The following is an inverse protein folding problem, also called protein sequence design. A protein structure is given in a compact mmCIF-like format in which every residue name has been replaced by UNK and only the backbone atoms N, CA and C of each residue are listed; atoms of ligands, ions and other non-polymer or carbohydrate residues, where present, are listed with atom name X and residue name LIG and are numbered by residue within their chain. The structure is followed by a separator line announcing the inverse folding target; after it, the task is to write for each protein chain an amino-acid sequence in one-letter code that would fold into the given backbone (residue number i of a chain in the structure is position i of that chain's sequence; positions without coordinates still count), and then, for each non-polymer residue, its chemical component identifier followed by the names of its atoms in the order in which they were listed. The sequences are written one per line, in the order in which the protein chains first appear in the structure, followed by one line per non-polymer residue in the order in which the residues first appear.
data_IF_832359366984
#
_entry.id   IF_832359366984
#
_cell.length_a   1.000
_cell.length_b   1.000
_cell.length_c   1.000
_cell.angle_alpha   90.00
_cell.angle_beta   90.00
_cell.angle_gamma   90.00
#
_symmetry.space_group_name_H-M   'P 1'
#
loop_
_entity.id
_entity.type
_entity.pdbx_description
1 polymer ?
#
# COMPACT_ATOMS: atom_id res chain seq x y z
N UNK A 1 10.01 -36.58 -15.81
CA UNK A 1 8.29 -35.95 -16.59
C UNK A 1 8.29 -35.01 -17.25
N UNK A 2 7.37 -34.80 -18.07
CA UNK A 2 6.99 -33.65 -18.80
C UNK A 2 5.89 -33.43 -18.12
N UNK A 3 5.81 -32.06 -18.16
CA UNK A 3 4.74 -31.01 -17.84
C UNK A 3 3.45 -30.88 -18.47
N UNK A 4 2.31 -30.98 -17.65
CA UNK A 4 1.23 -30.83 -18.41
C UNK A 4 1.22 -30.19 -19.38
N UNK A 5 2.01 -28.80 -19.33
CA UNK A 5 2.03 -27.42 -20.14
C UNK A 5 2.75 -28.40 -21.15
N UNK A 6 4.00 -28.83 -21.27
CA UNK A 6 4.62 -29.72 -22.50
C UNK A 6 3.89 -30.44 -23.52
N UNK A 7 3.11 -31.09 -22.60
CA UNK A 7 2.30 -32.52 -23.31
C UNK A 7 1.09 -31.53 -23.85
N UNK A 8 -0.01 -30.55 -23.64
CA UNK A 8 -0.45 -29.57 -23.69
C UNK A 8 0.13 -28.91 -25.29
N UNK A 9 1.31 -28.30 -25.15
CA UNK A 9 2.08 -27.35 -26.31
C UNK A 9 2.56 -28.57 -27.46
N UNK A 10 2.76 -29.96 -27.15
CA UNK A 10 3.12 -31.06 -28.33
C UNK A 10 2.07 -30.82 -28.68
N UNK A 11 0.74 -31.41 -28.24
CA UNK A 11 -0.77 -31.66 -28.79
C UNK A 11 -1.14 -30.60 -30.15
N UNK A 12 -0.40 -29.11 -29.24
CA UNK A 12 -0.74 -27.89 -30.40
C UNK A 12 0.05 -28.21 -31.28
N UNK A 13 1.36 -28.63 -31.31
CA UNK A 13 2.10 -28.79 -32.48
C UNK A 13 2.07 -30.23 -33.50
N UNK A 14 1.35 -30.77 -33.09
CA UNK A 14 0.49 -32.14 -34.06
C UNK A 14 -0.64 -31.46 -34.53
N UNK A 15 -1.07 -31.06 -33.25
CA UNK A 15 -2.83 -30.26 -34.24
C UNK A 15 -3.16 -29.02 -33.92
N UNK A 16 -2.80 -27.95 -34.53
CA UNK A 16 -2.53 -26.33 -34.36
C UNK A 16 -4.61 -26.09 -33.77
N UNK A 17 -5.14 -27.17 -34.65
CA UNK A 17 -6.96 -26.73 -34.72
C UNK A 17 -7.66 -27.51 -33.12
N UNK A 18 -6.73 -28.02 -32.02
CA UNK A 18 -7.06 -28.81 -31.20
C UNK A 18 -7.42 -27.51 -30.24
N UNK A 19 -8.95 -27.12 -30.40
CA UNK A 19 -9.15 -25.54 -29.61
C UNK A 19 -9.06 -26.21 -27.97
N UNK A 20 -9.45 -27.56 -27.93
CA UNK A 20 -9.83 -27.90 -26.18
C UNK A 20 -8.53 -28.29 -25.47
N UNK A 21 -7.53 -28.36 -26.30
CA UNK A 21 -6.33 -28.51 -25.98
C UNK A 21 -5.35 -26.70 -26.02
N UNK A 22 -5.76 -25.92 -26.79
CA UNK A 22 -5.27 -24.57 -26.23
C UNK A 22 -6.28 -24.08 -25.38
N UNK A 23 -7.76 -24.05 -24.85
CA UNK A 23 -8.00 -24.11 -24.05
C UNK A 23 -7.53 -24.41 -22.57
N UNK A 24 -7.11 -25.74 -22.79
CA UNK A 24 -6.61 -26.11 -21.28
C UNK A 24 -5.39 -25.58 -20.98
N UNK A 25 -4.39 -25.56 -22.31
CA UNK A 25 -3.20 -24.51 -22.32
C UNK A 25 -3.13 -23.40 -21.49
N UNK A 26 -4.13 -22.26 -22.25
CA UNK A 26 -3.92 -20.63 -21.89
C UNK A 26 -4.72 -20.95 -20.28
N UNK A 27 -5.42 -22.10 -19.90
CA UNK A 27 -5.47 -22.18 -17.89
C UNK A 27 -4.72 -21.99 -16.99
N UNK A 28 -3.88 -23.16 -17.63
CA UNK A 28 -2.93 -23.96 -17.37
C UNK A 28 -1.52 -22.44 -17.08
N UNK A 29 -1.28 -22.03 -18.12
CA UNK A 29 -0.49 -20.87 -18.79
C UNK A 29 -0.75 -19.59 -17.49
N UNK A 30 -2.16 -19.30 -17.40
CA UNK A 30 -2.25 -18.19 -16.25
C UNK A 30 -2.18 -18.48 -14.77
N UNK A 31 -2.65 -19.68 -14.60
CA UNK A 31 -2.51 -20.61 -13.28
C UNK A 31 -0.84 -20.33 -12.84
N UNK A 32 0.16 -20.26 -13.87
CA UNK A 32 1.58 -20.32 -13.55
C UNK A 32 2.23 -19.04 -13.94
N UNK A 33 1.34 -18.14 -14.16
CA UNK A 33 1.99 -16.24 -14.06
C UNK A 33 2.47 -16.18 -15.31
N UNK A 34 2.60 -17.25 -16.53
CA UNK A 34 2.95 -16.96 -17.99
C UNK A 34 1.62 -16.47 -18.76
N UNK A 35 1.40 -15.04 -18.57
CA UNK A 35 0.20 -13.97 -18.40
C UNK A 35 -0.40 -13.90 -20.26
N UNK A 36 1.28 -13.77 -20.95
CA UNK A 36 1.57 -13.50 -22.12
C UNK A 36 0.97 -14.37 -23.43
N UNK A 37 1.55 -15.51 -22.74
CA UNK A 37 1.07 -16.83 -23.76
C UNK A 37 0.29 -17.22 -23.52
N UNK A 38 -0.62 -16.93 -22.40
CA UNK A 38 -2.07 -17.34 -22.09
C UNK A 38 -3.15 -16.41 -23.08
N UNK A 39 -2.95 -15.19 -22.60
CA UNK A 39 -3.22 -14.09 -23.49
C UNK A 39 -3.47 -14.34 -24.81
N UNK A 40 -2.20 -14.31 -25.40
CA UNK A 40 -1.97 -15.02 -26.82
C UNK A 40 -3.12 -16.65 -27.34
N UNK A 41 -3.28 -17.09 -26.71
CA UNK A 41 -3.82 -18.34 -26.93
C UNK A 41 -5.22 -18.14 -26.56
N UNK A 42 -5.64 -17.53 -25.56
CA UNK A 42 -7.47 -17.00 -25.30
C UNK A 42 -7.76 -16.10 -26.30
N UNK A 43 -7.05 -14.94 -27.22
CA UNK A 43 -6.57 -14.05 -28.16
C UNK A 43 -6.99 -15.09 -29.61
N UNK A 44 -6.67 -16.01 -29.65
CA UNK A 44 -6.79 -16.53 -31.05
C UNK A 44 -8.18 -17.52 -30.55
N UNK A 45 -8.47 -18.18 -29.85
CA UNK A 45 -9.75 -18.69 -29.10
C UNK A 45 -10.94 -18.08 -29.73
N UNK A 46 -10.61 -16.60 -28.87
CA UNK A 46 -11.53 -15.30 -29.71
C UNK A 46 -12.23 -15.29 -30.81
N UNK A 47 -11.26 -15.23 -31.77
CA UNK A 47 -11.22 -15.47 -33.04
C UNK A 47 -12.53 -16.01 -33.65
N UNK A 48 -12.33 -17.38 -33.07
CA UNK A 48 -13.12 -18.60 -33.76
C UNK A 48 -14.45 -18.92 -33.02
N UNK A 49 -14.22 -18.62 -31.47
CA UNK A 49 -15.39 -18.78 -30.63
C UNK A 49 -15.39 -17.70 -30.13
N UNK A 50 -16.15 -16.28 -30.99
CA UNK A 50 -16.66 -15.01 -30.53
C UNK A 50 -17.80 -14.96 -29.79
N UNK A 51 -18.29 -15.34 -29.72
CA UNK A 51 -20.13 -15.82 -28.73
C UNK A 51 -19.54 -16.78 -27.33
N UNK A 52 -18.39 -17.14 -26.85
CA UNK A 52 -17.80 -17.98 -25.93
C UNK A 52 -18.24 -16.31 -24.71
N UNK A 53 -18.87 -16.57 -23.90
CA UNK A 53 -18.27 -15.58 -23.25
C UNK A 53 -17.07 -16.24 -21.53
N UNK A 54 -16.78 -17.22 -21.47
CA UNK A 54 -15.39 -17.47 -20.28
C UNK A 54 -14.48 -17.14 -21.23
N UNK A 55 -14.07 -17.45 -22.51
CA UNK A 55 -13.00 -16.83 -23.38
C UNK A 55 -12.72 -15.63 -23.16
N UNK A 56 -14.19 -14.26 -23.46
CA UNK A 56 -14.08 -13.29 -23.00
C UNK A 56 -13.73 -12.92 -21.51
N UNK A 57 -13.97 -13.33 -20.77
CA UNK A 57 -14.24 -13.15 -19.24
C UNK A 57 -12.90 -13.79 -18.53
N UNK A 58 -11.94 -14.29 -19.07
CA UNK A 58 -10.74 -15.01 -18.80
C UNK A 58 -9.79 -14.04 -19.70
N UNK A 59 -10.01 -13.67 -20.71
CA UNK A 59 -9.70 -12.33 -21.24
C UNK A 59 -9.38 -11.28 -20.43
N UNK A 60 -10.42 -10.85 -19.50
CA UNK A 60 -10.51 -9.56 -18.85
C UNK A 60 -10.04 -10.20 -17.87
N UNK A 61 -9.81 -10.96 -16.79
CA UNK A 61 -8.88 -11.38 -15.86
C UNK A 61 -7.77 -11.52 -16.30
N UNK A 62 -7.10 -11.72 -17.17
CA UNK A 62 -5.43 -11.61 -17.86
C UNK A 62 -5.10 -10.24 -18.31
N UNK A 63 -5.85 -9.59 -18.79
CA UNK A 63 -5.76 -8.00 -18.89
C UNK A 63 -5.60 -7.32 -17.49
N UNK A 64 -6.63 -7.87 -16.42
CA UNK A 64 -6.49 -6.94 -15.11
C UNK A 64 -4.85 -7.23 -14.60
N UNK A 65 -4.58 -8.42 -14.58
CA UNK A 65 -3.57 -9.25 -13.75
C UNK A 65 -2.08 -8.53 -14.67
N UNK A 66 -2.27 -8.12 -16.34
CA UNK A 66 -1.15 -7.67 -16.85
C UNK A 66 -1.66 -5.40 -16.63
N UNK A 67 -2.70 -5.22 -15.81
CA UNK A 67 -2.86 -4.18 -15.24
C UNK A 67 -3.19 -3.20 -16.77
N UNK A 68 -3.94 -3.93 -17.85
CA UNK A 68 -4.47 -3.18 -18.89
C UNK A 68 -5.73 -3.43 -18.73
N UNK A 69 -6.28 -2.30 -18.15
CA UNK A 69 -7.74 -2.25 -17.26
C UNK A 69 -8.63 -1.79 -18.60
N UNK A 70 -8.34 -1.03 -19.11
CA UNK A 70 -9.10 -0.93 -20.49
C UNK A 70 -9.28 -2.08 -21.49
N UNK A 71 -8.60 -2.71 -21.41
CA UNK A 71 -8.67 -4.16 -22.28
C UNK A 71 -9.56 -5.36 -21.69
N UNK A 72 -9.34 -5.25 -20.33
CA UNK A 72 -10.12 -5.88 -18.86
C UNK A 72 -11.75 -5.62 -18.75
N UNK A 73 -12.30 -4.32 -18.91
CA UNK A 73 -13.68 -3.61 -19.04
C UNK A 73 -14.07 -3.86 -20.36
N UNK A 74 -13.42 -4.06 -21.77
CA UNK A 74 -13.63 -3.96 -22.49
C UNK A 74 -13.95 -5.73 -22.71
N UNK A 75 -13.82 -6.51 -22.45
CA UNK A 75 -13.61 -8.01 -22.54
C UNK A 75 -14.97 -8.63 -20.97
N UNK A 76 -14.88 -8.29 -20.27
CA UNK A 76 -15.66 -8.08 -18.91
C UNK A 76 -17.43 -7.82 -19.80
N UNK A 77 -17.13 -6.78 -20.56
CA UNK A 77 -18.19 -6.01 -20.92
C UNK A 77 -18.83 -7.15 -22.35
N UNK A 78 -18.01 -7.81 -23.16
CA UNK A 78 -18.17 -8.55 -24.20
C UNK A 78 -18.67 -9.97 -23.42
N UNK A 79 -17.96 -10.69 -22.27
CA UNK A 79 -18.56 -11.67 -21.45
C UNK A 79 -20.31 -11.38 -21.10
N UNK A 80 -20.22 -10.32 -20.69
CA UNK A 80 -21.62 -10.15 -19.74
C UNK A 80 -22.69 -9.95 -20.99
N UNK A 81 -22.22 -9.28 -22.62
CA UNK A 81 -23.13 -9.12 -23.31
C UNK A 81 -23.37 -10.41 -23.71
N UNK A 82 -22.62 -11.40 -24.26
CA UNK A 82 -23.38 -12.96 -24.38
C UNK A 82 -23.81 -13.45 -23.20
N UNK A 83 -23.71 -13.93 -21.88
CA UNK A 83 -24.20 -13.96 -20.46
C UNK A 83 -23.72 -13.21 -19.87
N UNK A 84 -25.10 -12.32 -18.78
CA UNK A 84 -24.65 -11.84 -17.77
C UNK A 84 -24.40 -12.89 -16.83
N UNK A 85 -23.16 -13.09 -15.73
CA UNK A 85 -23.18 -13.81 -14.50
C UNK A 85 -22.95 -12.62 -13.46
N UNK A 86 -23.03 -13.15 -12.57
CA UNK A 86 -22.93 -12.19 -11.70
C UNK A 86 -21.17 -11.71 -11.26
N UNK A 87 -20.50 -12.85 -11.47
CA UNK A 87 -18.96 -12.56 -10.82
C UNK A 87 -18.44 -11.76 -12.37
N UNK A 88 -18.62 -12.03 -13.66
CA UNK A 88 -18.86 -11.32 -14.92
C UNK A 88 -18.79 -9.13 -14.58
N UNK A 89 -19.95 -9.19 -14.08
CA UNK A 89 -20.70 -8.01 -13.61
C UNK A 89 -20.14 -7.47 -12.48
N UNK A 90 -19.28 -8.21 -11.51
CA UNK A 90 -18.17 -7.83 -10.32
C UNK A 90 -17.20 -7.66 -10.69
N UNK A 91 -16.56 -8.35 -11.58
CA UNK A 91 -15.05 -7.83 -11.99
C UNK A 91 -15.14 -6.61 -12.70
N UNK A 92 -16.24 -6.42 -13.63
CA UNK A 92 -16.24 -4.94 -14.22
C UNK A 92 -16.37 -3.86 -13.48
N UNK A 93 -17.19 -4.10 -12.21
CA UNK A 93 -17.09 -3.37 -11.46
C UNK A 93 -15.76 -2.45 -10.52
N UNK A 94 -15.08 -3.86 -10.16
CA UNK A 94 -13.55 -3.30 -9.87
C UNK A 94 -12.84 -3.24 -10.85
N UNK A 95 -12.31 -3.38 -12.11
CA UNK A 95 -11.93 -2.36 -12.87
C UNK A 95 -12.40 -1.19 -13.16
N UNK A 96 -13.23 -0.93 -13.27
CA UNK A 96 -14.38 0.79 -13.28
C UNK A 96 -13.79 1.62 -11.88
N UNK A 97 -13.31 0.73 -11.08
CA UNK A 97 -12.73 1.16 -9.84
C UNK A 97 -11.45 1.79 -10.31
N UNK A 98 -10.56 0.77 -10.72
CA UNK A 98 -9.31 0.64 -11.38
C UNK A 98 -9.01 2.15 -12.03
N UNK A 99 -10.11 2.16 -13.03
CA UNK A 99 -10.12 3.03 -14.02
C UNK A 99 -10.89 4.66 -13.84
N UNK A 100 -10.70 4.61 -12.08
CA UNK A 100 -11.81 5.70 -11.29
C UNK A 100 -13.18 6.05 -12.04
N UNK A 101 -13.37 5.23 -12.63
CA UNK A 101 -14.75 5.53 -13.61
C UNK A 101 -16.17 5.21 -11.81
N UNK A 102 -15.95 5.68 -11.06
CA UNK A 102 -16.30 6.01 -9.95
C UNK A 102 -17.94 5.76 -9.99
N UNK A 103 -18.90 6.60 -10.92
CA UNK A 103 -20.42 6.41 -11.45
C UNK A 103 -21.07 5.37 -11.75
N UNK A 104 -19.83 4.98 -12.51
CA UNK A 104 -20.07 3.63 -13.94
C UNK A 104 -19.86 2.40 -12.27
N UNK A 105 -19.04 2.41 -12.01
CA UNK A 105 -18.61 1.19 -11.04
C UNK A 105 -20.12 1.02 -10.01
N UNK A 106 -20.84 2.24 -9.25
CA UNK A 106 -21.50 2.51 -8.31
C UNK A 106 -22.39 1.83 -9.06
N UNK A 107 -22.96 2.01 -10.41
CA UNK A 107 -24.18 1.41 -11.10
C UNK A 107 -23.86 -0.37 -11.69
N UNK A 108 -22.72 -0.52 -11.24
CA UNK A 108 -22.19 -1.96 -11.79
C UNK A 108 -22.94 -2.92 -10.25
N UNK A 109 -21.61 -2.16 -9.27
CA UNK A 109 -21.88 -3.10 -8.17
C UNK A 109 -23.81 -2.78 -7.64
N UNK A 110 -24.36 -1.80 -8.07
CA UNK A 110 -25.98 -1.84 -7.62
C UNK A 110 -26.73 -2.85 -8.65
N UNK A 111 -26.02 -3.28 -9.61
CA UNK A 111 -26.45 -4.16 -10.11
C UNK A 111 -26.34 -5.38 -9.40
N UNK A 112 -24.93 -5.97 -9.37
CA UNK A 112 -25.28 -7.07 -8.55
C UNK A 112 -25.98 -7.01 -6.95
N UNK A 113 -25.88 -6.07 -6.33
CA UNK A 113 -27.16 -5.87 -4.99
C UNK A 113 -28.31 -6.47 -5.41
N UNK A 114 -28.75 -5.87 -6.27
CA UNK A 114 -30.09 -6.37 -7.25
C UNK A 114 -30.45 -7.82 -6.74
N UNK A 115 -29.15 -8.64 -7.38
CA UNK A 115 -29.44 -10.27 -7.49
C UNK A 115 -29.08 -10.84 -5.44
N UNK A 116 -28.12 -10.15 -5.43
CA UNK A 116 -27.80 -10.45 -3.98
C UNK A 116 -27.65 -8.84 -2.99
N UNK A 117 -28.96 -8.78 -2.03
CA UNK A 117 -28.68 -7.63 -0.98
C UNK A 117 -27.18 -8.03 -0.21
N UNK A 118 -27.14 -9.10 -0.23
CA UNK A 118 -26.13 -9.41 1.43
C UNK A 118 -24.86 -9.36 0.71
N UNK A 119 -24.70 -8.87 -0.51
CA UNK A 119 -22.88 -8.66 -0.98
C UNK A 119 -21.92 -7.84 -0.12
N UNK A 120 -21.46 -8.09 1.05
CA UNK A 120 -20.37 -6.97 1.68
C UNK A 120 -19.50 -6.80 0.94
N UNK A 121 -19.00 -7.18 0.06
CA UNK A 121 -17.93 -6.66 -0.82
C UNK A 121 -18.12 -5.20 -1.54
N UNK A 122 -19.84 -5.79 -2.13
CA UNK A 122 -20.27 -4.69 -3.25
C UNK A 122 -20.27 -3.22 -2.48
N UNK A 123 -20.85 -3.40 -1.00
CA UNK A 123 -21.17 -2.24 -0.57
C UNK A 123 -19.47 -1.86 0.30
N UNK A 124 -18.58 -2.65 0.35
CA UNK A 124 -17.10 -2.20 0.34
C UNK A 124 -16.91 -1.11 -0.70
N UNK A 125 -17.17 -1.92 -1.88
CA UNK A 125 -16.56 -1.49 -3.26
C UNK A 125 -17.07 0.14 -3.34
N UNK A 126 -18.67 -0.01 -3.44
CA UNK A 126 -19.49 1.17 -3.41
C UNK A 126 -19.07 2.41 -2.58
N UNK A 127 -18.61 1.95 -1.33
CA UNK A 127 -17.74 2.69 0.18
C UNK A 127 -16.47 3.26 0.00
N UNK A 128 -15.63 2.55 -1.04
CA UNK A 128 -14.63 2.98 -1.99
C UNK A 128 -14.60 4.01 -2.96
N UNK A 129 -15.76 3.34 -3.84
CA UNK A 129 -16.23 4.95 -5.40
C UNK A 129 -16.80 6.35 -4.03
N UNK A 130 -17.32 6.32 -3.52
CA UNK A 130 -18.00 7.18 -2.62
C UNK A 130 -17.02 8.04 -1.62
N UNK A 131 -15.83 7.19 -1.10
CA UNK A 131 -14.55 7.67 -0.34
C UNK A 131 -13.76 8.58 -1.54
N UNK A 132 -13.50 8.07 -2.62
CA UNK A 132 -12.83 8.57 -3.91
C UNK A 132 -13.36 9.94 -4.59
N UNK A 133 -14.91 10.13 -4.29
CA UNK A 133 -15.51 11.24 -4.69
C UNK A 133 -15.86 12.29 -3.39
N UNK A 134 -14.99 11.99 -2.13
CA UNK A 134 -14.74 12.85 -1.72
C UNK A 134 -16.80 13.12 -0.60
N UNK A 135 -17.25 12.12 -1.01
CA UNK A 135 -18.57 11.96 0.05
C UNK A 135 -18.77 10.86 0.96
N UNK A 136 -17.67 11.58 2.09
CA UNK A 136 -16.96 10.63 2.96
C UNK A 136 -18.71 10.31 4.01
N UNK A 137 -19.78 10.55 3.57
CA UNK A 137 -21.21 10.62 4.70
C UNK A 137 -21.79 9.24 4.11
N UNK A 138 -21.76 9.26 2.78
CA UNK A 138 -21.95 7.93 2.02
C UNK A 138 -21.07 6.92 2.42
N UNK A 139 -19.65 6.93 1.89
CA UNK A 139 -18.63 6.13 1.96
C UNK A 139 -18.95 5.59 3.87
N UNK A 140 -19.22 5.80 4.47
CA UNK A 140 -19.39 5.63 6.02
C UNK A 140 -20.48 5.12 6.00
N UNK A 141 -21.93 5.04 5.32
CA UNK A 141 -23.22 4.44 5.52
C UNK A 141 -22.76 3.12 4.71
N UNK A 142 -21.95 3.17 3.51
CA UNK A 142 -21.56 1.96 3.04
C UNK A 142 -20.34 0.72 3.69
N UNK A 143 -19.90 1.67 4.01
CA UNK A 143 -18.37 0.89 4.87
C UNK A 143 -19.52 0.08 6.21
N UNK A 144 -20.22 1.14 6.60
CA UNK A 144 -21.00 0.35 7.64
C UNK A 144 -21.69 -0.70 7.22
N UNK A 145 -22.33 -0.71 6.67
CA UNK A 145 -23.38 -1.79 5.79
C UNK A 145 -21.97 -3.19 5.43
N UNK A 146 -21.57 -2.59 4.76
CA UNK A 146 -20.00 -3.35 4.41
C UNK A 146 -19.88 -4.37 6.16
N UNK A 147 -19.38 -3.80 6.92
CA UNK A 147 -19.15 -4.55 8.10
C UNK A 147 -20.23 -5.29 9.05
N UNK A 148 -21.54 -4.67 8.87
CA UNK A 148 -22.68 -5.78 9.06
C UNK A 148 -23.06 -6.74 8.42
N UNK A 149 -22.57 -7.09 7.48
CA UNK A 149 -22.70 -8.05 6.43
C UNK A 149 -21.71 -8.94 6.95
N UNK A 150 -20.53 -8.48 6.67
CA UNK A 150 -19.14 -9.00 6.83
C UNK A 150 -18.18 -8.24 8.49
N UNK A 151 -18.30 -8.96 9.28
CA UNK A 151 -18.15 -8.08 10.91
C UNK A 151 -16.14 -8.40 11.01
N UNK A 152 -15.94 -9.21 9.79
CA UNK A 152 -14.33 -9.89 10.08
C UNK A 152 -13.57 -9.27 8.69
N UNK A 153 -14.12 -8.01 8.18
CA UNK A 153 -13.75 -7.09 6.91
C UNK A 153 -12.92 -6.13 7.54
N UNK A 154 -11.56 -6.60 7.60
CA UNK A 154 -10.49 -5.86 8.06
C UNK A 154 -10.19 -4.10 7.05
N UNK A 155 -10.52 -4.53 5.99
CA UNK A 155 -10.73 -3.39 5.14
C UNK A 155 -11.42 -1.86 5.45
N UNK A 156 -12.96 -2.55 5.36
CA UNK A 156 -14.03 -1.69 6.22
C UNK A 156 -13.81 -1.01 7.11
N UNK A 157 -13.28 -1.79 8.11
CA UNK A 157 -13.11 -1.62 9.70
C UNK A 157 -11.83 -0.51 9.45
N UNK A 158 -10.82 -0.47 8.91
CA UNK A 158 -9.74 0.36 8.64
C UNK A 158 -10.64 1.73 8.17
N UNK A 159 -11.08 1.34 7.17
CA UNK A 159 -11.52 2.98 6.32
C UNK A 159 -12.50 3.79 7.39
N UNK A 160 -13.63 2.69 7.65
CA UNK A 160 -14.04 3.78 8.89
C UNK A 160 -12.79 4.35 9.78
N UNK A 161 -12.33 3.64 10.57
CA UNK A 161 -11.12 4.53 11.47
C UNK A 161 -10.39 5.57 10.94
N UNK A 162 -10.50 5.34 9.72
CA UNK A 162 -9.93 6.74 8.94
C UNK A 162 -10.67 7.71 9.02
N UNK A 163 -11.78 7.39 8.41
CA UNK A 163 -12.76 8.92 8.14
C UNK A 163 -13.26 9.16 9.55
N UNK A 164 -13.45 8.47 10.58
CA UNK A 164 -13.40 8.35 12.09
C UNK A 164 -12.30 9.63 12.85
N UNK A 165 -11.18 9.55 12.41
CA UNK A 165 -10.39 9.74 12.89
C UNK A 165 -10.08 11.18 12.11
N UNK A 166 -10.32 11.13 10.20
CA UNK A 166 -10.28 12.60 9.88
C UNK A 166 -11.29 13.82 10.61
N UNK A 167 -12.48 13.08 11.03
CA UNK A 167 -13.89 14.04 11.37
C UNK A 167 -13.74 14.35 12.87
N UNK A 168 -12.52 13.82 13.49
CA UNK A 168 -12.56 14.10 14.72
C UNK A 168 -13.09 13.24 15.60
N UNK A 169 -13.90 12.37 15.54
CA UNK A 169 -14.37 11.23 15.96
C UNK A 169 -13.62 10.01 16.58
N UNK A 170 -12.41 10.69 17.27
CA UNK A 170 -11.46 9.83 17.98
C UNK A 170 -11.22 8.36 18.56
N UNK A 171 -13.04 8.76 19.27
CA UNK A 171 -13.60 7.22 20.14
C UNK A 171 -13.81 6.25 19.29
N UNK A 172 -14.67 6.47 17.92
CA UNK A 172 -14.89 5.79 17.01
C UNK A 172 -13.83 5.34 16.07
N UNK A 173 -12.77 6.35 16.08
CA UNK A 173 -11.36 5.80 14.83
C UNK A 173 -11.02 4.55 16.43
N UNK A 174 -11.03 5.02 17.49
CA UNK A 174 -10.01 3.63 18.12
C UNK A 174 -10.57 2.50 18.23
N UNK A 175 -12.16 2.55 18.58
CA UNK A 175 -12.69 1.34 18.61
C UNK A 175 -12.74 0.73 16.96
N UNK A 176 -12.35 1.18 15.97
CA UNK A 176 -12.74 0.60 14.71
C UNK A 176 -11.40 0.06 14.56
N UNK A 177 -10.18 0.45 14.74
CA UNK A 177 -8.88 0.37 14.66
C UNK A 177 -8.55 -1.25 15.42
N UNK A 178 -8.73 -1.01 16.14
CA UNK A 178 -8.91 -2.39 17.43
C UNK A 178 -10.10 -3.34 17.05
N UNK A 179 -11.17 -2.94 16.41
CA UNK A 179 -11.83 -4.08 15.37
C UNK A 179 -10.47 -4.84 14.58
N UNK A 180 -9.97 -4.20 13.61
CA UNK A 180 -9.12 -4.17 12.51
C UNK A 180 -8.23 -5.22 13.72
N UNK A 181 -7.05 -4.93 14.60
CA UNK A 181 -6.29 -5.68 15.54
C UNK A 181 -7.10 -7.15 16.32
N UNK A 182 -7.96 -6.72 16.26
CA UNK A 182 -8.85 -8.35 17.02
C UNK A 182 -8.77 -9.44 15.67
N UNK A 183 -8.80 -8.90 14.72
CA UNK A 183 -9.12 -9.81 13.38
C UNK A 183 -7.39 -10.67 12.99
N UNK A 184 -6.85 -9.05 12.62
CA UNK A 184 -5.59 -9.06 11.86
C UNK A 184 -4.35 -8.56 12.73
N UNK A 185 -4.10 -9.22 14.63
CA UNK A 185 -3.24 -8.49 15.30
C UNK A 185 -1.57 -8.36 14.65
N UNK A 186 -1.49 -8.27 13.26
CA UNK A 186 -0.45 -8.04 12.80
C UNK A 186 -0.28 -6.75 11.71
N UNK A 187 -1.39 -5.78 11.49
CA UNK A 187 -1.99 -5.00 11.08
C UNK A 187 -1.42 -3.75 11.24
N UNK A 188 0.12 -3.59 10.74
CA UNK A 188 0.68 -2.58 11.57
C UNK A 188 0.45 -1.30 11.13
N UNK A 189 -0.42 -0.99 9.93
CA UNK A 189 -1.41 0.29 10.06
C UNK A 189 -2.28 0.77 10.88
N UNK A 190 -2.70 -0.17 11.38
CA UNK A 190 -4.12 -0.02 12.75
C UNK A 190 -3.24 0.80 13.63
N UNK A 191 -2.17 0.41 13.62
CA UNK A 191 -0.90 0.57 15.34
C UNK A 191 -0.44 1.84 15.14
N UNK A 192 -0.29 2.32 13.66
CA UNK A 192 0.40 3.86 13.24
C UNK A 192 -1.04 4.69 13.88
N UNK A 193 -1.98 4.19 12.93
CA UNK A 193 -2.74 5.64 13.40
C UNK A 193 -3.28 5.28 14.82
N UNK A 194 -3.66 4.50 15.77
CA UNK A 194 -3.63 4.47 16.91
C UNK A 194 -2.32 5.12 17.92
N UNK A 195 -0.86 5.09 17.18
CA UNK A 195 -0.32 5.70 17.45
C UNK A 195 -0.34 7.36 17.65
N UNK A 196 -0.60 7.64 16.39
CA UNK A 196 -1.15 8.89 16.07
C UNK A 196 -1.86 9.55 16.44
N UNK A 197 -3.00 8.88 17.25
CA UNK A 197 -4.19 9.40 17.99
C UNK A 197 -3.74 9.85 19.26
N UNK A 198 -2.91 8.48 19.65
CA UNK A 198 -2.27 8.32 21.46
C UNK A 198 -1.18 10.36 21.22
N UNK A 199 -0.48 10.19 20.08
CA UNK A 199 0.67 11.28 20.49
C UNK A 199 -0.46 12.70 19.94
N UNK A 200 -1.33 12.83 19.38
CA UNK A 200 -1.97 13.93 19.58
C UNK A 200 -2.54 14.21 20.61
N UNK A 201 -3.11 13.02 21.40
CA UNK A 201 -3.36 13.29 22.93
C UNK A 201 -2.35 13.45 23.77
N UNK A 202 -1.16 13.80 23.58
CA UNK A 202 -0.44 13.69 24.48
C UNK A 202 0.49 12.71 25.33
N UNK A 203 -0.26 11.40 25.00
CA UNK A 203 0.03 9.87 25.93
C UNK A 203 1.02 9.69 24.82
N UNK A 204 2.18 10.01 25.57
CA UNK A 204 3.27 9.27 24.55
C UNK A 204 4.10 7.89 25.33
N UNK A 205 3.56 7.35 25.52
CA UNK A 205 3.79 6.26 26.40
C UNK A 205 2.97 5.08 25.22
N UNK A 206 1.92 4.85 25.30
CA UNK A 206 0.99 4.74 24.41
C UNK A 206 0.88 4.67 22.68
N UNK A 207 1.25 5.64 22.53
CA UNK A 207 1.95 6.13 20.88
C UNK A 207 3.04 5.62 20.81
N UNK A 208 4.29 5.65 22.24
CA UNK A 208 5.50 4.97 21.69
C UNK A 208 5.63 3.42 21.70
N UNK A 209 4.75 2.30 22.75
CA UNK A 209 4.01 0.92 22.23
C UNK A 209 3.67 0.49 21.45
N UNK A 210 2.56 1.55 20.76
CA UNK A 210 1.93 1.47 19.30
C UNK A 210 3.00 1.46 18.06
N UNK A 211 3.33 2.86 18.14
CA UNK A 211 4.82 2.56 16.92
C UNK A 211 5.88 1.52 16.84
N UNK A 212 6.45 0.84 18.60
CA UNK A 212 6.73 -0.37 18.53
C UNK A 212 6.57 -1.67 17.81
N UNK A 213 5.04 -1.86 18.12
CA UNK A 213 4.24 -3.02 17.03
C UNK A 213 4.44 -2.43 16.01
N UNK A 214 4.24 -1.10 15.02
CA UNK A 214 4.21 -0.88 13.92
C UNK A 214 5.42 -1.54 13.00
N UNK A 215 6.64 -1.21 13.89
CA UNK A 215 8.10 -1.66 13.10
C UNK A 215 8.24 -3.09 13.62
N UNK A 216 7.91 -3.80 14.25
CA UNK A 216 7.71 -4.78 14.41
C UNK A 216 7.55 -5.65 13.64
N UNK A 217 6.10 -5.15 12.86
CA UNK A 217 5.21 -5.78 12.12
C UNK A 217 5.31 -5.13 10.40
N UNK A 218 5.70 -4.27 9.95
CA UNK A 218 6.53 -3.69 9.22
C UNK A 218 7.69 -2.64 9.57
N UNK A 219 8.83 -3.36 9.30
CA UNK A 219 10.10 -2.76 9.39
C UNK A 219 10.69 -1.77 8.22
N UNK A 220 9.71 -1.80 7.03
CA UNK A 220 9.90 -0.99 6.41
C UNK A 220 9.15 0.54 6.48
N UNK A 221 8.43 0.65 7.29
CA UNK A 221 7.74 2.19 7.53
C UNK A 221 8.69 3.03 8.64
N UNK A 222 8.83 4.41 7.41
CA UNK A 222 9.63 5.31 7.72
C UNK A 222 9.24 6.17 8.85
N UNK A 223 7.85 6.51 8.14
CA UNK A 223 6.92 7.37 8.84
C UNK A 223 7.09 7.07 10.60
N UNK A 224 6.76 5.49 10.75
CA UNK A 224 7.01 5.29 12.37
C UNK A 224 7.95 5.46 12.54
N UNK A 225 8.92 5.03 12.56
CA UNK A 225 10.56 5.42 12.88
C UNK A 225 10.56 6.80 13.32
N UNK A 226 10.42 8.04 12.03
CA UNK A 226 10.47 9.45 12.51
C UNK A 226 9.62 9.91 13.96
N UNK A 227 8.33 9.28 13.71
CA UNK A 227 7.52 9.59 15.03
C UNK A 227 7.76 8.95 16.13
N UNK A 228 8.56 7.61 15.94
CA UNK A 228 9.25 7.00 17.52
C UNK A 228 10.40 7.83 17.34
N UNK A 229 11.10 8.04 16.73
CA UNK A 229 12.14 9.41 17.14
C UNK A 229 12.13 10.30 17.80
N UNK A 230 10.94 11.08 17.53
CA UNK A 230 10.25 12.54 18.03
C UNK A 230 10.02 12.24 19.24
N UNK A 231 8.81 10.86 19.54
CA UNK A 231 8.68 10.99 20.93
C UNK A 231 9.86 10.33 21.68
N UNK A 232 10.85 9.59 21.71
CA UNK A 232 11.49 8.82 22.66
C UNK A 232 12.97 10.39 22.87
N UNK A 233 12.86 11.21 21.64
CA UNK A 233 13.51 12.44 22.15
C UNK A 233 13.00 13.19 23.21
N UNK A 234 11.45 13.13 22.91
CA UNK A 234 10.78 14.01 23.73
C UNK A 234 10.52 13.42 25.64
N UNK A 235 11.46 12.00 25.51
CA UNK A 235 11.16 11.41 26.79
C UNK A 235 12.60 11.07 27.55
N UNK A 236 13.72 11.69 26.44
CA UNK A 236 14.85 11.22 26.74
C UNK A 236 15.49 9.83 26.62
N UNK A 237 15.00 9.49 25.96
CA UNK A 237 15.58 7.91 25.34
C UNK A 237 16.12 8.09 24.64
N UNK A 238 16.97 8.69 24.06
CA UNK A 238 18.28 8.70 23.18
C UNK A 238 18.75 7.26 22.66
N UNK A 239 19.26 6.92 23.94
CA UNK A 239 20.31 5.81 23.76
C UNK A 239 19.72 4.81 22.93
N UNK A 240 18.60 4.23 23.71
CA UNK A 240 17.21 3.08 23.44
C UNK A 240 16.99 3.49 21.54
N UNK A 241 16.49 5.19 21.07
CA UNK A 241 16.15 4.96 19.71
C UNK A 241 17.38 5.03 19.21
N UNK A 242 18.42 5.55 19.12
CA UNK A 242 20.01 4.81 18.66
C UNK A 242 20.14 3.53 18.13
N UNK A 243 20.05 2.56 19.35
CA UNK A 243 20.03 1.55 19.34
C UNK A 243 19.00 0.71 18.01
N UNK A 244 17.86 1.10 18.49
CA UNK A 244 16.55 0.69 17.84
C UNK A 244 17.17 0.84 16.14
N UNK A 245 16.95 2.21 15.66
CA UNK A 245 17.96 2.57 14.36
C UNK A 245 18.86 2.23 13.63
N UNK A 246 19.94 1.74 14.69
CA UNK A 246 21.38 0.82 14.23
C UNK A 246 21.00 -0.79 14.14
N UNK A 247 19.86 -0.72 14.99
CA UNK A 247 19.78 -2.83 14.85
C UNK A 247 19.27 -2.92 13.43
N UNK A 248 17.87 -1.68 12.88
CA UNK A 248 17.32 -1.88 11.62
C UNK A 248 18.56 -1.67 10.53
N UNK A 249 19.31 -0.85 10.91
CA UNK A 249 20.58 -0.04 9.80
C UNK A 249 21.33 -1.64 9.08
N UNK A 250 21.51 -2.25 10.69
CA UNK A 250 22.62 -3.55 10.54
C UNK A 250 21.93 -4.93 9.42
N UNK A 251 20.44 -4.75 9.12
CA UNK A 251 20.10 -6.08 8.23
C UNK A 251 19.93 -4.98 7.00
N UNK A 252 19.30 -3.59 6.75
CA UNK A 252 19.91 -3.58 5.44
C UNK A 252 19.89 -1.86 5.58
N UNK A 253 20.93 -1.28 4.78
CA UNK A 253 20.67 -0.23 4.67
C UNK A 253 20.17 1.11 3.93
N UNK A 254 19.77 2.06 4.64
CA UNK A 254 18.56 2.93 3.83
C UNK A 254 18.51 3.97 4.24
N UNK A 255 18.65 5.26 3.22
CA UNK A 255 18.67 6.90 3.32
C UNK A 255 17.87 7.44 4.69
N UNK A 256 16.97 7.27 4.37
CA UNK A 256 16.17 7.73 5.29
C UNK A 256 16.65 7.66 7.30
N UNK A 257 16.46 6.29 7.19
CA UNK A 257 16.98 5.85 8.41
C UNK A 257 18.35 6.44 8.88
N UNK A 258 19.17 6.30 7.94
CA UNK A 258 20.52 7.06 7.97
C UNK A 258 20.45 8.40 8.32
N UNK A 259 19.74 9.47 7.59
CA UNK A 259 19.17 10.83 8.04
C UNK A 259 18.69 10.83 9.54
N UNK A 260 17.64 10.05 9.63
CA UNK A 260 16.85 10.02 11.00
C UNK A 260 18.23 10.35 11.93
N UNK A 261 18.98 9.19 12.06
CA UNK A 261 19.88 9.14 12.73
C UNK A 261 20.99 9.72 12.97
N UNK A 262 21.10 10.71 11.86
CA UNK A 262 21.88 11.68 12.15
C UNK A 262 21.34 12.99 12.78
N UNK A 263 19.85 13.05 12.49
CA UNK A 263 19.32 14.00 13.39
C UNK A 263 19.33 13.52 14.69
N UNK A 264 19.16 12.83 15.02
CA UNK A 264 19.52 11.98 16.72
C UNK A 264 20.67 12.56 17.12
N UNK A 265 21.81 12.41 16.63
CA UNK A 265 23.32 12.89 16.50
C UNK A 265 23.62 14.17 16.69
N UNK A 266 22.81 15.20 15.84
CA UNK A 266 22.80 16.57 16.01
C UNK A 266 22.38 16.59 17.48
N UNK A 267 21.28 16.55 17.22
CA UNK A 267 20.68 17.05 18.87
C UNK A 267 21.69 16.57 19.98
N UNK A 268 22.09 15.46 20.27
CA UNK A 268 22.66 15.32 21.54
C UNK A 268 24.16 15.97 21.25
N UNK A 269 24.82 17.00 20.29
CA UNK A 269 25.90 16.96 20.46
C UNK A 269 26.57 16.23 19.20
N UNK A 270 26.36 15.24 19.09
CA UNK A 270 27.79 13.71 18.48
C UNK A 270 27.80 14.51 17.16
N UNK A 271 28.77 15.24 17.04
CA UNK A 271 29.16 16.43 15.51
C UNK A 271 29.56 15.04 14.41
N UNK A 272 30.76 14.03 15.15
CA UNK A 272 31.30 13.34 14.39
C UNK A 272 30.72 11.77 13.40
N UNK A 273 29.65 11.08 14.70
CA UNK A 273 28.73 10.76 13.97
C UNK A 273 27.41 10.80 13.25
N UNK A 274 27.04 12.51 13.79
CA UNK A 274 26.09 13.43 12.89
C UNK A 274 26.80 13.31 11.21
N UNK A 275 28.20 13.60 11.40
CA UNK A 275 28.32 14.46 9.50
C UNK A 275 28.85 12.79 9.01
N UNK A 276 28.99 11.65 9.78
CA UNK A 276 29.19 10.34 9.16
C UNK A 276 28.06 9.53 8.92
N UNK A 277 26.81 9.74 9.72
CA UNK A 277 25.61 9.31 8.85
C UNK A 277 24.42 9.97 7.90
N UNK A 278 25.16 11.32 8.12
CA UNK A 278 24.69 12.26 6.97
C UNK A 278 25.49 11.95 5.53
N UNK A 279 26.98 11.73 5.48
CA UNK A 279 27.09 11.46 4.24
C UNK A 279 26.76 10.01 3.76
N UNK A 280 26.48 8.97 5.10
CA UNK A 280 25.48 7.46 5.06
C UNK A 280 24.06 7.69 3.87
N UNK A 281 23.71 8.61 4.63
CA UNK A 281 22.35 8.61 3.94
C UNK A 281 22.28 9.00 2.35
N UNK A 282 23.54 9.99 2.24
CA UNK A 282 23.81 10.67 0.61
C UNK A 282 24.21 9.13 -0.20
N UNK A 283 25.10 8.38 0.48
CA UNK A 283 25.17 7.15 -0.57
C UNK A 283 24.01 6.66 -1.25
N UNK A 284 23.73 6.54 -0.11
CA UNK A 284 21.96 5.22 0.36
C UNK A 284 20.75 6.26 -0.85
N UNK A 285 21.34 6.69 -1.75
CA UNK A 285 20.54 7.81 -2.79
C UNK A 285 19.25 7.22 -3.24
N UNK A 286 18.90 5.83 -3.12
CA UNK A 286 17.47 5.32 -4.06
C UNK A 286 16.69 4.98 -3.01
N UNK A 287 17.11 5.24 -1.68
CA UNK A 287 16.35 5.21 -0.46
C UNK A 287 16.04 6.26 0.14
N UNK A 288 16.65 7.11 -0.41
CA UNK A 288 16.57 8.72 0.40
C UNK A 288 15.40 9.37 -0.40
N UNK A 289 14.17 9.75 0.72
CA UNK A 289 13.65 10.74 0.17
C UNK A 289 13.63 12.19 0.42
N UNK A 290 14.43 12.20 1.18
CA UNK A 290 14.89 13.67 1.99
C UNK A 290 15.62 14.42 0.30
N UNK A 291 15.55 15.77 0.57
CA UNK A 291 16.09 16.89 -0.51
C UNK A 291 17.28 16.60 -0.64
N UNK A 292 18.20 15.75 -1.22
CA UNK A 292 19.60 15.86 -0.83
C UNK A 292 20.53 17.33 -1.26
N UNK A 293 19.62 18.28 -1.51
CA UNK A 293 20.39 19.57 -1.66
C UNK A 293 20.91 20.06 -0.43
N UNK A 294 19.62 19.61 0.12
CA UNK A 294 19.51 20.30 1.64
C UNK A 294 20.31 19.62 2.75
N UNK A 295 20.24 18.37 2.76
CA UNK A 295 21.81 17.15 3.25
C UNK A 295 23.06 17.54 2.85
N UNK A 296 23.32 18.47 1.35
CA UNK A 296 24.80 18.66 1.61
C UNK A 296 25.02 19.74 1.67
N UNK A 297 24.09 20.68 1.71
CA UNK A 297 24.13 22.56 2.29
C UNK A 297 24.33 21.89 4.11
N UNK A 298 23.63 21.26 4.73
CA UNK A 298 23.96 20.63 6.43
C UNK A 298 25.61 19.82 6.38
N UNK A 299 25.72 19.04 5.49
CA UNK A 299 27.21 18.46 5.59
C UNK A 299 28.62 19.37 5.01
N UNK A 300 27.95 20.70 4.30
CA UNK A 300 29.09 21.58 4.01
C UNK A 300 29.16 22.75 5.15
N UNK A 301 28.13 22.99 5.71
CA UNK A 301 28.14 23.94 6.45
C UNK A 301 29.09 22.87 8.53
N UNK A 302 28.73 21.93 8.69
CA UNK A 302 29.21 20.77 9.57
C UNK A 302 30.87 20.94 9.16
N UNK A 303 31.14 20.56 8.16
CA UNK A 303 32.85 20.72 7.69
C UNK A 303 33.55 22.14 8.11
N UNK A 304 32.62 23.06 7.74
CA UNK A 304 33.33 24.42 8.09
C UNK A 304 33.66 24.73 9.47
N UNK A 305 32.34 24.29 10.26
CA UNK A 305 32.58 24.67 11.50
C UNK A 305 33.27 23.61 12.53
N UNK A 306 33.73 22.71 11.62
CA UNK A 306 34.20 21.76 12.67
C UNK A 306 35.97 22.12 13.33
N UNK A 307 36.37 22.17 14.71
CA UNK A 307 36.90 22.64 14.69
C UNK A 307 38.54 21.58 14.54
N UNK A 308 38.89 20.85 14.06
CA UNK A 308 39.40 19.82 13.41
C UNK A 308 40.25 20.41 11.76
N UNK A 309 38.96 20.85 11.35
CA UNK A 309 38.85 21.78 9.54
C UNK A 309 39.59 23.37 9.65
N UNK A 310 39.02 23.86 10.53
CA UNK A 310 39.38 25.19 11.30
C UNK A 310 40.88 25.62 11.28
N UNK A 311 41.63 26.18 10.22
CA UNK A 311 42.78 26.14 10.63
C UNK A 311 43.26 27.47 11.93
N UNK A 312 44.47 26.98 12.92
CA UNK A 312 44.81 27.48 13.99
C UNK A 312 44.99 28.58 14.24
N UNK A 313 44.89 29.29 13.35
CA UNK A 313 45.01 30.99 13.15
C UNK A 313 43.72 31.79 13.45
N UNK A 314 42.52 31.10 13.94
CA UNK A 314 41.25 32.03 14.27
C UNK A 314 40.60 31.69 15.52
N UNK A 315 41.38 30.75 16.28
CA UNK A 315 40.94 30.80 18.15
C UNK A 315 40.30 32.05 18.55
N UNK A 316 40.69 33.11 18.20
CA UNK A 316 40.43 34.56 19.05
C UNK A 316 38.91 34.90 18.58
N UNK A 317 38.27 34.48 17.95
CA UNK A 317 37.12 35.18 18.34
C UNK A 317 35.88 34.18 17.43
N UNK A 318 35.50 33.76 19.37
CA UNK A 318 34.03 33.30 18.86
C UNK A 318 33.37 33.20 19.88
N UNK A 319 32.87 34.23 20.80
CA UNK A 319 31.73 34.37 21.73
C UNK A 319 30.82 35.42 21.80
N UNK A 320 30.08 34.57 21.15
CA UNK A 320 28.80 35.47 20.65
C UNK A 320 27.49 34.76 20.45
N UNK A 321 26.63 34.30 21.45
CA UNK A 321 25.71 33.53 21.09
C UNK A 321 24.69 34.24 20.33
N UNK A 322 24.42 33.29 19.05
CA UNK A 322 23.62 33.96 18.29
C UNK A 322 22.10 32.73 18.41
N UNK A 323 21.35 32.62 19.00
CA UNK A 323 20.41 32.09 19.73
C UNK A 323 19.60 31.27 18.13
N UNK A 324 19.45 30.68 17.41
CA UNK A 324 18.48 30.50 16.12
C UNK A 324 17.35 29.95 17.26
N UNK A 325 16.18 30.66 17.23
CA UNK A 325 14.74 30.70 17.26
C UNK A 325 14.64 29.10 16.84
N UNK A 326 13.80 28.35 17.31
CA UNK A 326 13.49 27.25 16.72
C UNK A 326 11.89 28.19 16.05
N UNK A 327 11.77 27.95 14.78
CA UNK A 327 10.75 27.62 14.34
C UNK A 327 9.94 26.52 14.43
N UNK A 328 9.08 25.95 15.16
CA UNK A 328 8.30 25.60 15.25
C UNK A 328 7.33 25.06 14.20
N UNK A 329 8.45 24.36 12.99
CA UNK A 329 7.20 23.70 12.18
C UNK A 329 6.40 22.90 12.26
N UNK A 330 4.96 23.36 12.91
CA UNK A 330 3.71 23.01 12.87
C UNK A 330 3.16 22.92 11.55
N UNK A 331 3.68 22.50 10.53
CA UNK A 331 3.24 21.41 9.35
C UNK A 331 3.09 19.85 9.32
N UNK A 332 1.90 19.56 8.97
CA UNK A 332 1.50 18.52 8.35
C UNK A 332 1.67 16.89 9.06
N UNK A 333 1.10 17.24 9.95
CA UNK A 333 1.00 15.41 10.46
C UNK A 333 -0.37 14.65 9.91
N UNK A 334 -1.11 16.30 9.32
CA UNK A 334 -2.56 15.69 8.58
C UNK A 334 -3.16 15.59 6.71
N UNK A 335 -2.07 15.22 6.53
CA UNK A 335 -2.41 14.98 5.08
C UNK A 335 -1.56 13.74 4.16
N UNK A 336 -1.42 12.70 4.61
CA UNK A 336 -0.72 11.55 3.70
C UNK A 336 -1.07 10.44 4.13
N UNK A 337 -2.30 10.38 4.90
CA UNK A 337 -3.16 9.51 4.40
C UNK A 337 -4.02 8.75 3.38
N UNK A 338 -3.86 9.62 2.02
CA UNK A 338 -3.93 9.43 0.83
C UNK A 338 -3.28 8.26 0.28
N UNK A 339 -2.00 8.14 0.54
CA UNK A 339 -0.76 7.00 -0.06
C UNK A 339 -0.97 5.71 -0.17
N UNK A 340 -2.29 5.13 0.79
CA UNK A 340 -2.16 3.65 1.18
C UNK A 340 -3.24 3.19 0.32
N UNK A 341 -3.14 3.37 -0.62
CA UNK A 341 -3.78 2.15 -1.49
C UNK A 341 -3.10 0.98 -1.38
N UNK A 342 -4.37 -0.09 -1.70
CA UNK A 342 -4.34 -1.55 -1.33
C UNK A 342 -3.11 -2.32 -2.89
N UNK A 343 -2.23 -2.17 -2.44
CA UNK A 343 -1.59 -3.06 -2.80
C UNK A 343 -1.37 -4.79 -2.54
N UNK A 344 -2.06 -5.09 -1.57
CA UNK A 344 -2.17 -6.03 -1.19
C UNK A 344 -3.27 -6.89 -1.07
N UNK A 345 -3.86 -6.79 -2.02
CA UNK A 345 -4.96 -8.01 -2.48
C UNK A 345 -4.58 -8.80 -3.56
N UNK A 346 -4.10 -9.78 -3.00
CA UNK A 346 -4.11 -11.33 -3.89
C UNK A 346 -5.16 -11.53 -3.72
N UNK A 347 -5.94 -11.13 -4.58
CA UNK A 347 -7.39 -11.85 -5.24
C UNK A 347 -6.69 -13.65 -5.79
N UNK A 348 -7.18 -14.32 -5.22
CA UNK A 348 -7.45 -15.38 -5.41
C UNK A 348 -8.78 -14.98 -6.81
N UNK A 349 -8.08 -14.42 -8.11
CA UNK A 349 -9.33 -14.99 -9.11
C UNK A 349 -9.31 -15.99 -9.98
N UNK A 350 -9.88 -16.90 -9.49
CA UNK A 350 -10.04 -18.40 -9.87
C UNK A 350 -10.61 -18.25 -11.63
N UNK A 351 -9.40 -18.15 -12.44
CA UNK A 351 -9.38 -18.49 -13.58
C UNK A 351 -10.58 -19.50 -13.77
N UNK A 352 -12.19 -19.39 -14.46
CA UNK A 352 -13.24 -20.06 -14.48
C UNK A 352 -12.68 -21.34 -15.28
N UNK A 353 -12.90 -22.77 -14.90
CA UNK A 353 -12.79 -24.05 -15.70
C UNK A 353 -14.59 -24.58 -15.55
N UNK A 354 -15.01 -24.63 -16.17
CA UNK A 354 -16.75 -25.33 -16.60
C UNK A 354 -15.88 -26.77 -16.19
N UNK A 355 -16.54 -27.54 -15.01
CA UNK A 355 -16.45 -28.90 -14.95
C UNK A 355 -17.67 -29.59 -15.43
N UNK A 356 -18.20 -29.18 -16.20
CA UNK A 356 -20.01 -29.68 -16.95
C UNK A 356 -19.73 -30.35 -18.09
N UNK A 357 -18.43 -30.41 -19.00
CA UNK A 357 -18.49 -30.96 -20.24
C UNK A 357 -17.57 -32.55 -19.83
N UNK A 358 -18.58 -33.30 -19.39
CA UNK A 358 -17.88 -34.99 -19.49
C UNK A 358 -18.72 -35.26 -20.64
#
# INVERSE_FOLDING_TARGET
METEIEILQKLLKEDPSNFQARRELSIMLAKNGFNEEALSNLQYLSKYFPEDAEIHYNLGILYEKTKDFEKAKASYKKAIEISPQEDFIYNLGEVLVELKEWDAAIEVFNDVLKADPNDGNCYFNIGICYLNKDETNLATDFFQKAVQLNPKDIFAHFHLGNIYQNNGLTNFAIESYNKVLNISPDYSWAYYNLAAIAYKNEDLDSAREYLTKTIEYNSQDIEAYKLLTKIMLKQNDTEEIITILRTRLEKEENGDLYYILSQVYKKIGENDEYQEHLEKALKCSLTLTYPKNILKKELEYQVSINPKNIPQEMEEYSSEDEYFEDEEDEEDVENDLSSYDNDDNEDDDEIYIDEDDQ
#
